data_IF_144241030503
#
_entry.id   IF_144241030503
#
_cell.length_a   1.000
_cell.length_b   1.000
_cell.length_c   1.000
_cell.angle_alpha   90.00
_cell.angle_beta   90.00
_cell.angle_gamma   90.00
#
_symmetry.space_group_name_H-M   'P 1'
#
loop_
_entity.id
_entity.type
_entity.pdbx_description
1 polymer ?
#
# COMPACT_ATOMS: atom_id res chain seq x y z
N UNK A 1 -17.43 -4.46 22.97
CA UNK A 1 -17.10 -4.46 24.27
C UNK A 1 -15.79 -4.87 24.74
N UNK A 2 -14.96 -4.15 25.39
CA UNK A 2 -13.52 -4.42 26.21
C UNK A 2 -13.52 -5.85 26.55
N UNK A 3 -14.33 -6.79 27.13
CA UNK A 3 -14.66 -7.96 27.67
C UNK A 3 -14.86 -9.11 26.83
N UNK A 4 -14.89 -9.03 25.41
CA UNK A 4 -15.31 -9.55 24.94
C UNK A 4 -13.92 -10.20 23.65
N UNK A 5 -12.69 -9.90 23.90
CA UNK A 5 -11.17 -9.70 23.48
C UNK A 5 -11.25 -9.24 21.64
N UNK A 6 -12.05 -8.91 21.49
CA UNK A 6 -12.03 -7.98 20.20
C UNK A 6 -12.05 -6.89 20.15
N UNK A 7 -10.84 -6.02 20.82
CA UNK A 7 -10.44 -4.77 21.30
C UNK A 7 -8.18 -4.82 20.95
N UNK A 8 -8.29 -3.96 19.49
CA UNK A 8 -7.09 -4.40 18.78
C UNK A 8 -6.64 -2.97 19.47
N UNK A 9 -5.28 -2.55 19.63
CA UNK A 9 -4.38 -1.67 20.04
C UNK A 9 -3.42 -1.03 18.96
N UNK A 10 -2.91 0.01 18.99
CA UNK A 10 -1.42 0.01 17.83
C UNK A 10 -0.66 -0.36 17.89
N UNK A 11 -0.38 -1.18 18.98
CA UNK A 11 1.15 -1.99 19.40
C UNK A 11 0.30 -3.01 19.12
N UNK A 12 -0.65 -3.55 19.18
CA UNK A 12 -1.09 -5.21 18.59
C UNK A 12 -0.81 -5.51 16.97
N UNK A 13 -1.10 -4.02 16.58
CA UNK A 13 -0.89 -3.70 14.88
C UNK A 13 0.86 -3.94 14.72
N UNK A 14 1.70 -3.27 15.57
CA UNK A 14 2.90 -3.01 15.03
C UNK A 14 3.72 -5.05 15.38
N UNK A 15 2.83 -5.43 16.15
CA UNK A 15 3.66 -6.93 16.77
C UNK A 15 2.95 -7.88 15.80
N UNK A 16 1.87 -7.42 14.72
CA UNK A 16 1.29 -8.03 13.70
C UNK A 16 2.13 -7.68 12.50
N UNK A 17 3.49 -6.75 12.32
CA UNK A 17 4.12 -6.46 11.64
C UNK A 17 3.94 -5.22 10.60
N UNK A 18 2.36 -4.59 10.90
CA UNK A 18 1.83 -3.73 10.19
C UNK A 18 1.96 -2.26 10.86
N UNK A 19 2.44 -1.24 9.76
CA UNK A 19 2.57 -0.01 9.92
C UNK A 19 1.15 0.63 10.25
N UNK A 20 1.51 1.72 11.20
CA UNK A 20 0.35 2.44 12.21
C UNK A 20 -0.04 3.47 11.19
N UNK A 21 0.68 4.02 10.12
CA UNK A 21 0.15 4.41 8.79
C UNK A 21 -1.29 3.81 7.76
N UNK A 22 -1.15 2.25 7.99
CA UNK A 22 -1.85 1.57 7.01
C UNK A 22 -2.97 1.60 7.59
N UNK A 23 -3.20 1.68 9.10
CA UNK A 23 -4.37 1.66 9.47
C UNK A 23 -5.04 3.13 9.59
N UNK A 24 -3.97 3.95 9.66
CA UNK A 24 -4.73 5.00 9.16
C UNK A 24 -5.28 5.50 7.63
N UNK A 25 -4.33 5.03 7.14
CA UNK A 25 -5.15 4.58 5.47
C UNK A 25 -6.42 4.29 5.67
N UNK A 26 -5.97 2.83 5.96
CA UNK A 26 -7.78 2.38 6.06
C UNK A 26 -8.33 3.20 6.70
N UNK A 27 -8.41 3.96 7.81
CA UNK A 27 -9.61 5.01 8.31
C UNK A 27 -10.05 6.15 7.14
N UNK A 28 -8.79 6.16 6.54
CA UNK A 28 -9.52 7.48 5.48
C UNK A 28 -9.91 7.12 4.69
N UNK A 29 -10.47 6.31 3.74
CA UNK A 29 -11.05 5.54 2.80
C UNK A 29 -12.62 5.18 3.40
N UNK A 30 -13.10 5.16 4.74
CA UNK A 30 -14.44 5.35 5.20
C UNK A 30 -14.64 6.50 5.00
N UNK A 31 -16.22 6.70 4.75
CA UNK A 31 -16.64 7.97 5.33
C UNK A 31 -17.03 8.24 6.57
N UNK A 32 -16.37 8.94 7.39
CA UNK A 32 -16.53 9.23 9.20
C UNK A 32 -18.25 8.86 9.69
N UNK A 33 -18.96 9.14 8.67
CA UNK A 33 -20.55 9.05 9.27
C UNK A 33 -20.69 7.60 9.33
N UNK A 34 -20.16 6.62 8.56
CA UNK A 34 -20.38 5.38 8.17
C UNK A 34 -19.54 4.45 9.60
N UNK A 35 -20.27 3.51 9.77
CA UNK A 35 -19.67 2.51 10.58
C UNK A 35 -18.31 1.83 10.13
N UNK A 36 -17.04 1.93 9.95
CA UNK A 36 -15.90 0.99 9.80
C UNK A 36 -15.99 -0.01 10.47
N UNK A 37 -15.72 -1.35 9.65
CA UNK A 37 -16.16 -2.61 10.05
C UNK A 37 -14.46 -2.97 9.73
N UNK A 38 -13.68 -3.08 11.08
CA UNK A 38 -11.78 -3.37 11.09
C UNK A 38 -12.71 -4.91 11.03
N UNK A 39 -11.55 -5.34 9.48
CA UNK A 39 -11.07 -6.67 10.13
C UNK A 39 -9.09 -7.15 9.17
N UNK A 40 -8.93 -7.77 9.36
CA UNK A 40 -7.41 -8.06 9.10
C UNK A 40 -7.00 -8.14 7.66
N UNK A 41 -8.12 -8.52 6.90
CA UNK A 41 -8.01 -8.23 5.26
C UNK A 41 -8.08 -7.43 4.92
N UNK A 42 -9.08 -6.25 6.04
CA UNK A 42 -8.94 -4.88 5.39
C UNK A 42 -7.71 -4.07 5.42
N UNK A 43 -7.26 -4.78 6.69
CA UNK A 43 -5.83 -3.69 6.87
C UNK A 43 -4.59 -4.29 5.91
N UNK A 44 -4.67 -5.33 5.47
CA UNK A 44 -3.74 -5.91 4.76
C UNK A 44 -3.90 -5.09 3.43
N UNK A 45 -5.44 -5.14 2.85
CA UNK A 45 -5.45 -4.37 1.94
C UNK A 45 -5.24 -2.87 1.44
N UNK A 46 -5.31 -2.00 2.75
CA UNK A 46 -4.90 -0.94 3.24
C UNK A 46 -3.24 -0.93 3.17
N UNK A 47 -3.06 -1.57 3.83
CA UNK A 47 -0.58 -1.26 3.74
C UNK A 47 -0.59 -1.93 2.41
N UNK A 48 -1.20 -2.99 1.66
CA UNK A 48 -1.06 -2.84 -0.05
C UNK A 48 -0.93 -1.52 -0.63
N UNK A 49 -2.00 -0.86 -0.15
CA UNK A 49 -2.67 0.21 -0.86
C UNK A 49 -1.60 1.82 -0.84
N UNK A 50 -1.06 1.78 0.63
CA UNK A 50 -0.01 2.38 0.89
C UNK A 50 0.99 2.13 0.44
N UNK A 51 1.44 1.22 0.18
CA UNK A 51 3.01 1.13 -0.60
C UNK A 51 2.82 1.59 -1.80
N UNK A 52 1.54 0.70 -2.60
CA UNK A 52 1.73 1.26 -3.79
C UNK A 52 1.53 2.75 -3.95
N UNK A 53 1.04 4.05 -3.28
CA UNK A 53 0.49 5.03 -3.13
C UNK A 53 2.41 5.51 -2.76
N UNK A 54 3.07 4.92 -1.89
CA UNK A 54 4.66 5.45 -2.05
C UNK A 54 5.64 5.19 -3.06
N UNK A 55 5.35 3.85 -3.72
CA UNK A 55 5.85 4.09 -4.98
C UNK A 55 5.31 4.54 -5.96
N UNK A 56 4.29 4.97 -6.31
CA UNK A 56 3.98 5.54 -7.54
C UNK A 56 4.59 6.93 -7.44
N UNK A 57 4.40 7.36 -5.81
CA UNK A 57 4.77 8.85 -5.24
C UNK A 57 6.44 9.32 -5.58
N UNK A 58 7.31 7.63 -5.91
CA UNK A 58 8.40 7.85 -5.26
C UNK A 58 9.17 8.29 -7.33
N UNK A 59 8.19 7.70 -8.27
CA UNK A 59 8.55 7.65 -9.83
C UNK A 59 8.44 9.42 -9.85
N UNK A 60 7.50 10.22 -9.27
CA UNK A 60 7.43 11.62 -9.82
C UNK A 60 8.29 12.81 -9.21
N UNK A 61 9.23 11.97 -7.91
CA UNK A 61 9.83 13.03 -7.12
C UNK A 61 10.97 13.65 -7.90
N UNK A 62 11.86 13.05 -8.89
CA UNK A 62 12.87 13.65 -9.90
C UNK A 62 12.64 13.80 -11.10
N UNK A 63 11.45 13.68 -11.25
CA UNK A 63 10.76 13.68 -12.76
C UNK A 63 10.90 15.19 -13.39
N UNK A 64 11.48 15.33 -14.88
CA UNK A 64 11.51 16.35 -15.36
C UNK A 64 10.63 17.05 -15.92
N UNK A 65 9.25 15.99 -16.52
CA UNK A 65 8.32 16.43 -17.86
C UNK A 65 7.29 17.29 -16.76
N UNK A 66 7.01 18.04 -17.29
CA UNK A 66 5.44 19.17 -16.68
C UNK A 66 4.22 18.68 -17.37
N UNK A 67 3.29 19.30 -16.26
CA UNK A 67 1.73 19.04 -16.48
C UNK A 67 2.02 19.91 -17.65
N UNK A 68 0.15 19.75 -18.05
CA UNK A 68 -0.04 20.67 -19.04
C UNK A 68 -0.92 21.81 -17.88
N UNK A 69 -0.38 23.32 -18.43
CA UNK A 69 -0.64 24.70 -17.66
C UNK A 69 -2.12 24.29 -16.65
N UNK A 70 -2.42 24.49 -15.35
CA UNK A 70 -3.39 24.84 -14.56
C UNK A 70 -4.07 23.41 -14.02
N UNK A 71 -2.82 22.33 -14.36
CA UNK A 71 -3.49 21.10 -13.63
C UNK A 71 -3.14 20.92 -12.87
N UNK A 72 -2.25 21.19 -12.34
CA UNK A 72 -1.67 20.78 -10.92
C UNK A 72 -2.74 21.38 -9.76
N UNK A 73 -3.18 23.29 -10.17
CA UNK A 73 -4.06 23.86 -9.53
C UNK A 73 -4.94 23.45 -9.15
N UNK A 74 -5.55 23.27 -10.62
CA UNK A 74 -7.21 22.55 -10.11
C UNK A 74 -7.26 20.94 -9.31
N UNK A 75 -6.34 20.26 -9.22
CA UNK A 75 -6.07 18.95 -8.40
C UNK A 75 -6.01 19.50 -7.29
N UNK A 76 -5.46 20.61 -6.68
CA UNK A 76 -5.32 21.50 -5.15
C UNK A 76 -6.75 22.02 -5.14
N UNK A 77 -7.49 22.71 -6.13
CA UNK A 77 -8.79 23.06 -6.18
C UNK A 77 -9.80 21.86 -5.46
N UNK A 78 -9.61 20.97 -6.49
CA UNK A 78 -10.89 19.34 -6.57
C UNK A 78 -10.23 18.64 -5.23
N UNK A 79 -9.05 19.25 -4.38
CA UNK A 79 -9.15 17.97 -3.35
C UNK A 79 -9.29 18.96 -2.11
N UNK A 80 -9.03 20.54 -1.86
CA UNK A 80 -9.54 21.24 -0.96
C UNK A 80 -10.78 20.95 -0.84
N UNK A 81 -11.46 21.52 -2.36
CA UNK A 81 -13.02 21.14 -2.28
C UNK A 81 -13.73 20.19 -1.42
N UNK A 82 -13.29 18.59 -2.00
CA UNK A 82 -13.60 17.62 -1.18
C UNK A 82 -13.31 17.33 0.40
N UNK A 83 -11.88 17.51 0.33
CA UNK A 83 -12.44 17.52 2.26
C UNK A 83 -12.63 18.90 2.96
N UNK A 84 -13.25 19.89 2.28
CA UNK A 84 -13.98 21.29 2.80
C UNK A 84 -15.66 20.61 2.76
N UNK A 85 -15.64 19.69 2.00
CA UNK A 85 -17.40 19.17 1.90
C UNK A 85 -17.33 18.24 2.67
N UNK A 86 -18.25 18.32 3.92
CA UNK A 86 -18.11 17.01 4.83
C UNK A 86 -16.96 16.22 5.06
N UNK A 87 -15.87 16.58 5.17
CA UNK A 87 -14.47 15.95 5.43
C UNK A 87 -14.68 14.62 3.92
N UNK A 88 -15.24 14.73 2.68
CA UNK A 88 -14.91 13.66 1.90
C UNK A 88 -13.73 13.02 1.25
N UNK A 89 -12.65 12.77 2.32
CA UNK A 89 -11.22 12.21 2.58
C UNK A 89 -11.52 11.22 1.33
N UNK A 90 -12.35 10.14 0.95
CA UNK A 90 -12.33 9.13 0.14
C UNK A 90 -12.41 10.32 -1.26
N UNK A 91 -13.27 10.97 -1.40
CA UNK A 91 -12.83 11.74 -2.84
C UNK A 91 -11.47 12.01 -2.68
N UNK A 92 -11.01 12.80 -1.73
CA UNK A 92 -9.57 13.45 -1.55
C UNK A 92 -9.14 12.57 -1.76
N UNK A 93 -8.68 11.37 -1.69
CA UNK A 93 -7.75 10.02 -2.29
C UNK A 93 -7.67 9.98 -3.64
N UNK A 94 -9.10 9.49 -3.92
CA UNK A 94 -9.67 9.27 -5.33
C UNK A 94 -8.46 10.15 -6.34
N UNK A 95 -8.47 12.03 -5.50
CA UNK A 95 -7.64 12.94 -6.34
C UNK A 95 -6.74 12.63 -6.31
N UNK A 96 -6.33 12.20 -5.36
CA UNK A 96 -4.32 11.90 -5.12
C UNK A 96 -4.32 11.05 -6.21
N UNK A 97 -5.07 9.87 -5.80
CA UNK A 97 -5.11 8.58 -7.32
C UNK A 97 -4.79 8.91 -8.44
N UNK A 98 -5.75 10.02 -9.19
CA UNK A 98 -6.18 10.29 -10.39
C UNK A 98 -4.93 11.36 -10.79
N UNK A 99 -4.33 12.24 -9.75
CA UNK A 99 -2.77 12.61 -10.09
C UNK A 99 -1.86 11.55 -10.28
N UNK A 100 -1.30 10.55 -9.11
CA UNK A 100 -0.48 9.45 -9.18
C UNK A 100 -0.35 8.73 -10.59
N UNK A 101 -1.69 8.43 -10.79
CA UNK A 101 -1.87 7.73 -12.70
C UNK A 101 -1.73 8.45 -13.73
N UNK A 102 -1.48 9.56 -13.61
CA UNK A 102 -1.35 10.91 -14.71
C UNK A 102 -0.40 10.03 -15.70
N UNK A 103 -0.40 9.97 -16.96
CA UNK A 103 0.83 9.42 -18.04
C UNK A 103 1.67 10.15 -17.98
N UNK A 104 2.28 11.10 -17.55
CA UNK A 104 3.03 12.39 -17.11
C UNK A 104 3.35 11.77 -16.10
N UNK A 105 5.05 11.81 -16.09
CA UNK A 105 5.99 12.05 -14.47
C UNK A 105 6.31 13.59 -14.87
N UNK A 106 5.85 14.05 -13.40
CA UNK A 106 6.33 15.43 -12.89
C UNK A 106 6.56 15.28 -11.84
N UNK A 107 7.48 16.42 -11.24
CA UNK A 107 7.60 16.89 -9.88
C UNK A 107 6.49 17.41 -9.52
N UNK A 108 5.65 18.07 -10.04
CA UNK A 108 4.47 19.20 -9.98
C UNK A 108 3.46 18.02 -9.50
N UNK A 109 3.16 16.30 -9.61
CA UNK A 109 2.15 15.65 -8.82
C UNK A 109 2.94 14.93 -7.49
N UNK A 110 4.23 15.26 -7.42
CA UNK A 110 5.05 15.10 -6.58
C UNK A 110 4.36 16.46 -5.21
N UNK A 111 4.65 17.19 -5.50
CA UNK A 111 5.19 18.43 -4.83
C UNK A 111 2.89 18.74 -4.65
N UNK A 112 2.23 18.31 -5.53
CA UNK A 112 0.74 18.06 -5.28
C UNK A 112 0.00 16.92 -4.40
N UNK A 113 0.93 15.73 -4.23
CA UNK A 113 0.93 14.38 -2.95
C UNK A 113 1.26 15.08 -1.63
N UNK A 114 2.35 15.67 -1.34
CA UNK A 114 3.28 16.05 -0.52
C UNK A 114 1.63 17.89 0.24
N UNK A 115 1.40 18.24 -0.70
CA UNK A 115 0.31 19.58 -0.55
C UNK A 115 -0.54 18.45 0.22
N UNK A 116 -1.13 17.35 -0.26
CA UNK A 116 -2.66 16.63 0.23
C UNK A 116 -2.19 15.73 1.70
N UNK A 117 -0.87 15.71 1.65
CA UNK A 117 -0.23 15.04 2.75
C UNK A 117 -0.46 15.96 3.80
N UNK A 118 -0.48 17.21 4.06
CA UNK A 118 -1.30 18.25 5.16
C UNK A 118 -1.94 17.81 6.08
N UNK A 119 -3.28 16.91 5.05
CA UNK A 119 -3.63 16.96 5.74
C UNK A 119 -4.17 15.19 5.99
N UNK A 120 -3.98 14.52 5.15
CA UNK A 120 -3.71 12.85 5.15
C UNK A 120 -2.98 12.63 6.15
N UNK A 121 -1.86 13.10 6.42
CA UNK A 121 -0.52 12.68 7.39
C UNK A 121 -0.20 11.14 7.08
N UNK A 122 0.30 10.65 6.24
CA UNK A 122 0.80 9.78 5.88
C UNK A 122 1.85 9.11 5.12
N UNK A 123 2.76 10.69 6.01
CA UNK A 123 4.70 10.40 5.78
C UNK A 123 5.29 10.21 4.37
N UNK A 124 4.31 10.81 3.39
CA UNK A 124 4.74 10.59 2.32
C UNK A 124 5.99 10.82 1.61
N UNK A 125 6.64 11.67 1.77
CA UNK A 125 7.87 12.35 1.77
C UNK A 125 9.17 11.49 2.42
N UNK A 126 8.95 11.10 3.54
CA UNK A 126 9.41 10.12 4.59
C UNK A 126 9.51 8.60 3.57
N UNK A 127 8.55 8.24 3.02
CA UNK A 127 8.22 6.98 3.11
C UNK A 127 8.03 6.29 1.02
N UNK A 128 8.71 7.71 0.62
CA UNK A 128 8.30 7.85 -0.64
C UNK A 128 9.77 6.96 -1.07
N UNK A 129 11.31 7.59 -0.45
CA UNK A 129 12.57 6.98 0.00
C UNK A 129 12.80 5.84 -0.23
N UNK A 130 11.63 4.99 0.66
CA UNK A 130 12.21 3.63 1.28
C UNK A 130 12.00 2.89 0.33
N UNK A 131 12.62 1.55 0.34
CA UNK A 131 12.07 0.67 -1.10
C UNK A 131 11.26 0.18 -0.53
N UNK A 132 10.18 -0.52 -1.14
CA UNK A 132 8.81 -0.83 -0.40
C UNK A 132 9.06 -1.99 0.28
N UNK A 133 8.21 -1.73 1.85
CA UNK A 133 8.02 -2.85 2.46
C UNK A 133 7.28 -3.76 1.99
N UNK A 134 7.64 -4.00 0.96
CA UNK A 134 6.60 -5.35 0.60
C UNK A 134 6.59 -6.67 1.36
N UNK A 135 7.10 -6.52 2.66
CA UNK A 135 6.62 -7.63 3.98
C UNK A 135 5.63 -7.44 3.88
N UNK A 136 4.44 -8.74 3.14
CA UNK A 136 3.33 -9.14 3.55
C UNK A 136 3.60 -9.12 5.36
N UNK A 137 3.04 -8.57 6.03
CA UNK A 137 3.53 -9.25 7.90
C UNK A 137 3.67 -10.48 7.93
N UNK A 138 2.60 -11.33 7.24
CA UNK A 138 3.02 -13.02 7.09
C UNK A 138 4.75 -13.58 6.73
N UNK A 139 5.14 -12.74 5.63
CA UNK A 139 6.42 -12.96 5.22
C UNK A 139 7.70 -12.18 6.25
N UNK A 140 7.42 -11.35 6.91
CA UNK A 140 8.12 -11.07 8.39
C UNK A 140 8.58 -12.38 9.56
N UNK A 141 7.51 -13.23 9.87
CA UNK A 141 7.54 -14.63 10.55
C UNK A 141 8.12 -16.00 9.82
N UNK A 142 8.83 -15.35 8.02
CA UNK A 142 9.67 -16.19 7.24
C UNK A 142 10.58 -15.94 7.78
N UNK A 143 11.57 -17.35 7.66
CA UNK A 143 13.24 -17.24 7.51
C UNK A 143 13.83 -16.77 6.49
N UNK A 144 14.81 -16.18 6.56
CA UNK A 144 15.55 -15.47 5.40
C UNK A 144 15.48 -16.59 4.29
N UNK A 145 15.37 -18.07 4.39
CA UNK A 145 15.43 -18.72 3.27
C UNK A 145 14.26 -18.51 2.71
N UNK A 146 13.25 -18.65 3.16
CA UNK A 146 11.89 -18.83 2.78
C UNK A 146 11.32 -17.85 1.74
N UNK A 147 11.72 -16.33 2.22
CA UNK A 147 12.10 -15.68 1.81
C UNK A 147 12.75 -15.27 0.31
N UNK A 148 14.06 -15.97 0.49
CA UNK A 148 14.69 -15.64 -0.73
C UNK A 148 14.09 -16.47 -1.90
N UNK A 149 13.58 -17.90 -1.51
CA UNK A 149 12.93 -18.57 -2.45
C UNK A 149 11.51 -18.22 -2.98
N UNK A 150 10.28 -17.43 -2.19
CA UNK A 150 9.20 -16.17 -2.39
C UNK A 150 10.06 -15.85 -3.54
N UNK A 151 11.03 -14.83 -3.29
CA UNK A 151 11.47 -13.82 -4.68
C UNK A 151 11.79 -14.37 -5.71
N UNK A 152 13.05 -15.34 -5.77
CA UNK A 152 13.25 -16.35 -7.10
C UNK A 152 12.17 -16.78 -7.59
N UNK A 153 11.22 -17.44 -7.02
CA UNK A 153 9.81 -17.96 -7.89
C UNK A 153 9.23 -16.66 -8.41
N UNK A 154 8.64 -15.28 -7.84
CA UNK A 154 8.61 -14.53 -8.38
C UNK A 154 9.38 -13.66 -9.43
N UNK A 155 10.74 -13.82 -9.22
CA UNK A 155 11.21 -13.64 -10.40
C UNK A 155 11.40 -14.72 -11.91
N UNK A 156 11.52 -15.74 -11.52
CA UNK A 156 10.81 -16.93 -12.31
C UNK A 156 10.15 -16.28 -13.67
N UNK A 157 8.80 -16.45 -12.46
CA UNK A 157 7.60 -15.87 -12.83
C UNK A 157 7.29 -14.71 -13.92
N UNK A 158 8.21 -13.88 -13.61
CA UNK A 158 8.38 -12.35 -14.27
C UNK A 158 9.18 -13.19 -15.75
N UNK A 159 9.98 -13.62 -15.65
CA UNK A 159 10.66 -14.49 -16.80
C UNK A 159 10.02 -15.79 -17.44
N UNK A 160 8.48 -15.85 -17.32
CA UNK A 160 7.87 -17.06 -18.17
C UNK A 160 8.71 -18.30 -17.45
N UNK A 161 9.66 -18.67 -16.77
CA UNK A 161 10.32 -19.82 -16.40
C UNK A 161 9.39 -20.76 -14.90
N UNK A 162 8.05 -21.30 -15.93
CA UNK A 162 7.25 -22.02 -15.03
C UNK A 162 7.91 -23.01 -14.86
N UNK A 163 8.96 -23.42 -15.33
CA UNK A 163 9.41 -25.01 -14.56
C UNK A 163 10.37 -24.68 -13.24
N UNK A 164 10.99 -23.62 -13.47
CA UNK A 164 11.77 -23.33 -11.73
C UNK A 164 11.09 -22.43 -10.95
N UNK A 165 10.01 -21.69 -11.35
CA UNK A 165 8.84 -21.47 -10.29
C UNK A 165 7.79 -22.53 -9.86
N UNK A 166 7.85 -23.57 -10.55
CA UNK A 166 7.39 -24.43 -9.92
C UNK A 166 7.97 -25.53 -9.13
N UNK A 167 9.15 -25.96 -9.07
CA UNK A 167 10.08 -26.52 -8.43
C UNK A 167 10.45 -26.13 -7.04
N UNK A 168 10.31 -24.39 -7.37
CA UNK A 168 10.70 -23.82 -6.20
C UNK A 168 9.17 -23.28 -4.91
N UNK A 169 8.09 -23.44 -5.85
CA UNK A 169 6.68 -24.23 -4.81
C UNK A 169 6.81 -25.35 -4.66
N UNK A 170 7.64 -26.30 -4.91
CA UNK A 170 7.07 -27.94 -4.52
C UNK A 170 8.05 -27.50 -3.08
N UNK A 171 9.28 -27.12 -3.62
CA UNK A 171 10.56 -27.06 -2.03
C UNK A 171 9.98 -26.39 -0.77
N UNK A 172 9.09 -25.36 -1.49
CA UNK A 172 8.30 -24.47 0.03
C UNK A 172 7.34 -25.53 0.76
N UNK A 173 6.71 -25.87 0.05
CA UNK A 173 5.32 -27.03 0.39
C UNK A 173 6.57 -27.71 1.14
N UNK A 174 7.58 -28.26 1.07
CA UNK A 174 8.31 -29.66 1.38
C UNK A 174 8.88 -29.24 2.71
N UNK A 175 8.49 -27.56 3.13
CA UNK A 175 9.11 -25.97 4.25
C UNK A 175 8.34 -26.07 5.11
N UNK A 176 6.78 -26.38 4.83
CA UNK A 176 5.37 -26.49 5.74
C UNK A 176 5.13 -25.17 4.56
N UNK A 177 5.28 -24.16 3.54
CA UNK A 177 4.94 -23.45 3.04
C UNK A 177 4.22 -23.15 1.76
N UNK A 178 3.07 -23.01 2.15
CA UNK A 178 1.92 -22.98 1.05
C UNK A 178 1.95 -21.82 0.33
N UNK A 179 2.03 -21.51 -0.71
CA UNK A 179 1.85 -20.12 -1.73
C UNK A 179 0.73 -20.48 -2.49
N UNK A 180 -0.61 -19.25 -2.44
CA UNK A 180 -1.80 -19.31 -2.67
C UNK A 180 -1.41 -17.50 -4.17
N UNK A 181 -1.39 -18.37 -5.14
CA UNK A 181 -1.58 -17.24 -6.51
C UNK A 181 -2.88 -15.96 -6.46
N UNK A 182 -2.78 -14.86 -6.11
CA UNK A 182 -4.04 -14.10 -6.18
C UNK A 182 -4.09 -13.16 -7.06
N UNK A 183 -5.08 -12.58 -7.85
CA UNK A 183 -4.84 -11.59 -8.48
C UNK A 183 -4.18 -10.38 -7.90
N UNK A 184 -4.04 -10.19 -6.52
CA UNK A 184 -3.49 -8.88 -6.06
C UNK A 184 -1.77 -9.53 -5.68
N UNK A 185 -1.36 -10.81 -5.81
CA UNK A 185 0.09 -11.35 -5.67
C UNK A 185 -0.50 -12.56 -4.96
N UNK A 186 1.11 -13.19 -4.79
CA UNK A 186 1.29 -14.44 -3.77
C UNK A 186 0.78 -14.37 -2.39
N UNK A 187 -0.36 -15.23 -1.67
CA UNK A 187 -0.60 -15.17 -0.29
C UNK A 187 0.55 -16.27 0.04
N UNK A 188 0.58 -16.53 1.40
CA UNK A 188 1.66 -17.18 1.85
C UNK A 188 0.95 -18.20 2.89
N UNK A 189 0.72 -19.22 3.23
CA UNK A 189 0.04 -19.76 4.25
C UNK A 189 1.42 -21.22 4.93
N UNK A 190 1.27 -20.48 6.03
CA UNK A 190 2.40 -21.51 6.97
C UNK A 190 1.56 -22.55 7.60
N UNK A 191 1.80 -24.15 7.58
CA UNK A 191 1.67 -24.75 8.70
C UNK A 191 1.49 -24.96 9.93
#
# INVERSE_FOLDING_TARGET
SKSLGNTYTISDLIEKGYSPLAYRYFCLNGNYRNKLNFTWEALDAAQVSLNRLYEALAKHKNAEERLPEGTAEEWKKEFTDAVSDDLNVPLGLGILWKALRFPVKSKEIYDFALFTDQILGLSMEENAEKPAQNENPQEAELSPEIRELVNQRTEAKKRKDFKTADAIRDRLKEMGVTLIDTKEGVKIVTE
#
